data_IF_065768106247
#
_entry.id   IF_065768106247
#
_cell.length_a   1.000
_cell.length_b   1.000
_cell.length_c   1.000
_cell.angle_alpha   90.00
_cell.angle_beta   90.00
_cell.angle_gamma   90.00
#
_symmetry.space_group_name_H-M   'P 1'
#
loop_
_entity.id
_entity.type
_entity.pdbx_description
1 polymer ?
#
# COMPACT_ATOMS: atom_id res chain seq x y z
N UNK A 1 26.80 4.23 -6.90
CA UNK A 1 26.70 4.25 -5.86
C UNK A 1 25.36 4.43 -5.53
N UNK A 2 24.71 3.64 -4.36
CA UNK A 2 23.49 2.78 -4.66
C UNK A 2 22.18 3.81 -4.64
N UNK A 3 21.41 4.36 -5.84
CA UNK A 3 20.44 4.60 -6.22
C UNK A 3 18.88 4.03 -4.95
N UNK A 4 18.78 4.98 -4.05
CA UNK A 4 17.31 4.20 -3.04
C UNK A 4 16.28 4.48 -4.00
N UNK A 5 15.10 4.13 -4.48
CA UNK A 5 13.68 4.17 -4.86
C UNK A 5 12.51 4.57 -3.73
N UNK A 6 11.72 5.32 -3.68
CA UNK A 6 10.48 4.87 -3.12
C UNK A 6 10.07 3.85 -1.92
N UNK A 7 9.26 5.31 -1.08
CA UNK A 7 8.84 4.78 0.52
C UNK A 7 7.59 4.36 0.55
N UNK A 8 7.15 3.23 1.35
CA UNK A 8 5.74 3.19 1.75
C UNK A 8 5.94 1.82 3.23
N UNK A 9 5.37 2.74 4.46
CA UNK A 9 5.62 1.45 5.34
C UNK A 9 4.06 0.35 5.52
N UNK A 10 4.46 -1.00 5.62
CA UNK A 10 3.47 -1.70 5.57
C UNK A 10 3.61 -3.10 7.07
N UNK A 11 2.64 -3.33 7.78
CA UNK A 11 2.65 -4.29 8.88
C UNK A 11 1.74 -5.39 8.48
N UNK A 12 2.83 -6.34 8.00
CA UNK A 12 2.10 -7.31 8.93
C UNK A 12 1.86 -8.88 7.57
N UNK A 13 2.58 -9.75 7.64
CA UNK A 13 2.33 -11.43 6.93
C UNK A 13 3.01 -12.46 7.88
N UNK A 14 2.18 -13.45 8.42
CA UNK A 14 2.81 -14.38 9.33
C UNK A 14 1.92 -15.88 9.16
N UNK A 15 3.19 -16.93 8.59
CA UNK A 15 2.96 -17.95 8.29
C UNK A 15 2.84 -18.87 9.48
N UNK A 16 1.56 -20.27 9.11
CA UNK A 16 1.51 -21.14 9.84
C UNK A 16 1.69 -22.54 8.97
N UNK A 17 1.59 -23.52 10.36
CA UNK A 17 2.23 -25.11 9.66
C UNK A 17 0.33 -25.53 9.02
N UNK A 18 0.66 -26.45 8.41
CA UNK A 18 -0.45 -26.91 7.31
C UNK A 18 -1.74 -27.31 7.68
N UNK A 19 -2.21 -27.08 9.32
CA UNK A 19 -2.61 -27.54 9.88
C UNK A 19 -4.16 -26.77 11.17
N UNK A 20 -3.62 -25.58 11.34
CA UNK A 20 -3.94 -24.51 12.16
C UNK A 20 -4.78 -23.45 11.61
N UNK A 21 -5.81 -23.36 11.73
CA UNK A 21 -7.03 -21.81 11.29
C UNK A 21 -6.05 -21.26 11.94
N UNK A 22 -5.23 -20.42 11.19
CA UNK A 22 -4.61 -18.80 12.17
C UNK A 22 -5.55 -17.94 11.68
N UNK A 23 -6.69 -17.75 11.43
CA UNK A 23 -7.63 -16.63 11.25
C UNK A 23 -7.86 -15.78 12.24
N UNK A 24 -7.00 -16.17 14.01
CA UNK A 24 -7.85 -15.23 14.92
C UNK A 24 -6.30 -15.40 15.65
N UNK A 25 -5.08 -15.07 15.19
CA UNK A 25 -3.79 -14.69 15.97
C UNK A 25 -3.92 -13.55 15.70
N UNK A 26 -4.29 -12.60 16.88
CA UNK A 26 -3.84 -11.01 16.91
C UNK A 26 -3.11 -11.19 16.81
N UNK A 27 -1.60 -10.44 16.00
CA UNK A 27 -0.66 -10.38 16.22
C UNK A 27 -0.27 -9.34 16.94
N UNK A 28 0.80 -9.99 18.04
CA UNK A 28 0.91 -8.46 19.25
C UNK A 28 2.56 -8.24 18.71
N UNK A 29 3.11 -7.03 19.80
CA UNK A 29 4.02 -6.37 19.43
C UNK A 29 5.53 -7.26 19.25
N UNK A 30 5.51 -8.80 19.98
CA UNK A 30 6.55 -9.54 19.82
C UNK A 30 6.79 -10.02 18.35
N UNK A 31 5.54 -9.97 17.42
CA UNK A 31 5.74 -10.45 15.95
C UNK A 31 6.88 -10.12 15.46
N UNK A 32 7.98 -10.77 14.85
CA UNK A 32 8.92 -10.46 13.90
C UNK A 32 8.92 -11.19 13.09
N UNK A 33 8.61 -10.47 11.53
CA UNK A 33 8.92 -10.95 10.51
C UNK A 33 10.20 -12.44 9.70
N UNK A 34 10.00 -12.92 9.47
CA UNK A 34 11.10 -14.10 8.70
C UNK A 34 11.64 -13.22 7.42
N UNK A 35 12.88 -13.80 6.98
CA UNK A 35 13.39 -13.52 6.36
C UNK A 35 12.76 -13.75 4.67
N UNK A 36 12.19 -15.58 4.71
CA UNK A 36 11.65 -16.20 4.15
C UNK A 36 10.45 -15.72 3.60
N UNK A 37 9.71 -15.13 4.74
CA UNK A 37 8.30 -14.03 4.30
C UNK A 37 9.04 -13.05 3.45
N UNK A 38 9.58 -12.16 3.80
CA UNK A 38 9.89 -11.39 2.78
C UNK A 38 10.21 -11.54 1.76
N UNK A 39 11.46 -12.80 1.48
CA UNK A 39 11.68 -13.59 -0.06
C UNK A 39 10.33 -13.38 -0.77
N UNK A 40 9.10 -14.32 0.13
CA UNK A 40 7.92 -14.57 -0.89
C UNK A 40 7.37 -13.21 -1.03
N UNK A 41 7.27 -12.24 -0.13
CA UNK A 41 6.48 -10.87 -0.56
C UNK A 41 7.09 -10.25 -1.56
N UNK A 42 8.79 -10.33 -1.89
CA UNK A 42 9.21 -10.02 -2.83
C UNK A 42 8.99 -10.88 -4.17
N UNK A 43 8.57 -12.18 -4.22
CA UNK A 43 8.39 -13.04 -5.43
C UNK A 43 7.03 -12.58 -5.45
N UNK A 44 5.60 -12.27 -4.96
CA UNK A 44 4.46 -11.78 -5.23
C UNK A 44 4.77 -11.04 -6.02
N UNK A 45 5.64 -9.65 -5.72
CA UNK A 45 5.60 -8.37 -5.80
C UNK A 45 6.00 -8.13 -7.22
N UNK A 46 6.81 -9.19 -7.59
CA UNK A 46 7.66 -9.51 -8.88
C UNK A 46 6.27 -9.76 -9.92
N UNK A 47 5.36 -10.48 -9.79
CA UNK A 47 4.10 -10.75 -10.71
C UNK A 47 3.99 -9.08 -11.09
N UNK A 48 3.90 -7.93 -10.60
CA UNK A 48 2.84 -6.58 -10.90
C UNK A 48 4.39 -6.23 -11.51
N UNK A 49 5.22 -6.60 -11.49
CA UNK A 49 6.12 -5.69 -12.95
C UNK A 49 5.94 -6.27 -14.24
N UNK A 50 6.14 -4.90 -15.34
CA UNK A 50 6.19 -4.57 -16.59
C UNK A 50 4.85 -3.80 -16.75
N UNK A 51 4.38 -4.01 -17.86
CA UNK A 51 2.82 -3.66 -18.36
C UNK A 51 1.69 -4.38 -18.14
N UNK A 52 0.83 -4.40 -17.18
CA UNK A 52 -0.27 -4.78 -17.20
C UNK A 52 -1.79 -4.13 -17.23
N UNK A 53 -3.17 -4.48 -17.41
CA UNK A 53 -4.31 -4.24 -17.60
C UNK A 53 -4.87 -4.10 -15.86
N UNK A 54 -4.82 -2.84 -15.36
CA UNK A 54 -5.16 -2.64 -13.67
C UNK A 54 -6.38 -1.80 -13.45
N UNK A 55 -7.47 -2.84 -14.55
CA UNK A 55 -8.59 -2.01 -14.47
C UNK A 55 -9.61 -2.79 -13.24
N UNK A 56 -8.75 -4.07 -12.54
CA UNK A 56 -9.72 -4.12 -11.47
C UNK A 56 -8.80 -3.38 -10.49
N UNK A 57 -7.50 -3.18 -10.38
CA UNK A 57 -7.29 -1.85 -9.27
C UNK A 57 -7.32 -0.30 -9.38
N UNK A 58 -8.57 -0.81 -9.97
CA UNK A 58 -9.70 0.90 -9.67
C UNK A 58 -11.07 0.83 -9.71
N UNK A 59 -11.54 1.75 -9.53
CA UNK A 59 -13.00 1.54 -9.35
C UNK A 59 -13.83 2.34 -11.01
N UNK A 60 -14.55 1.99 -11.54
CA UNK A 60 -15.45 2.44 -12.17
C UNK A 60 -14.51 2.83 -14.17
N UNK A 61 -14.02 1.72 -14.02
CA UNK A 61 -13.26 1.35 -15.25
C UNK A 61 -13.47 0.36 -15.62
N UNK A 62 -13.56 0.20 -17.30
CA UNK A 62 -13.72 -0.67 -17.85
C UNK A 62 -12.61 -2.14 -18.35
N UNK A 63 -12.66 -3.56 -18.64
CA UNK A 63 -11.39 -4.04 -18.84
C UNK A 63 -10.93 -3.87 -20.56
N UNK A 64 -11.30 -2.86 -21.33
CA UNK A 64 -11.20 -2.29 -22.89
C UNK A 64 -10.52 -1.17 -22.59
N UNK A 65 -10.99 -0.10 -21.63
CA UNK A 65 -10.31 0.70 -21.53
C UNK A 65 -8.63 1.02 -21.51
N UNK A 66 -8.13 1.51 -22.29
CA UNK A 66 -6.13 1.01 -22.74
C UNK A 66 -6.06 2.11 -21.67
N UNK A 67 -6.77 3.45 -21.05
CA UNK A 67 -6.10 4.38 -19.85
C UNK A 67 -5.97 3.31 -18.42
N UNK A 68 -6.56 1.69 -18.41
CA UNK A 68 -6.36 0.50 -17.05
C UNK A 68 -4.20 0.19 -17.39
N UNK A 69 -3.91 0.20 -18.54
CA UNK A 69 -2.72 -0.46 -18.78
C UNK A 69 -1.65 0.62 -18.24
N UNK A 70 -0.91 -0.13 -17.07
CA UNK A 70 0.17 0.33 -16.07
C UNK A 70 1.87 -0.29 -16.57
N UNK A 71 2.41 1.11 -16.22
CA UNK A 71 3.79 0.10 -16.48
C UNK A 71 4.57 0.01 -14.65
N UNK A 72 4.90 -1.13 -14.59
CA UNK A 72 5.69 -1.02 -12.86
C UNK A 72 7.30 -1.31 -13.26
N UNK A 73 8.19 -0.49 -12.70
CA UNK A 73 9.18 -0.74 -12.93
C UNK A 73 9.69 -1.33 -12.04
N UNK A 74 9.36 -1.16 -10.64
CA UNK A 74 9.79 -2.05 -9.49
C UNK A 74 8.81 -1.80 -8.42
N UNK A 75 8.85 -3.28 -7.61
CA UNK A 75 8.19 -3.11 -6.66
C UNK A 75 8.69 -4.23 -5.48
N UNK A 76 9.16 -4.00 -4.53
CA UNK A 76 10.11 -4.49 -3.66
C UNK A 76 9.77 -3.90 -2.09
N UNK A 77 10.05 -5.08 -1.39
CA UNK A 77 9.61 -5.02 0.10
C UNK A 77 11.86 -4.78 1.01
N UNK A 78 11.55 -3.59 1.92
CA UNK A 78 13.23 -3.76 2.15
C UNK A 78 13.24 -4.17 3.78
N UNK A 79 13.95 -4.15 3.99
CA UNK A 79 14.50 -4.25 5.44
C UNK A 79 13.11 -4.62 6.40
N UNK A 80 12.87 -5.09 7.93
CA UNK A 80 12.38 -4.61 8.63
C UNK A 80 13.18 -4.07 9.72
N UNK A 81 12.30 -2.66 10.23
CA UNK A 81 12.60 -1.85 11.43
C UNK A 81 11.89 -1.46 12.31
N UNK A 82 12.70 -1.82 13.88
CA UNK A 82 11.94 -1.37 14.73
C UNK A 82 11.23 -0.21 15.16
N UNK A 83 10.39 -0.11 15.48
CA UNK A 83 9.92 1.78 16.17
C UNK A 83 9.10 1.58 17.65
N UNK A 84 9.73 2.30 18.37
CA UNK A 84 9.42 2.09 19.93
C UNK A 84 7.47 3.05 19.94
N UNK A 85 7.10 2.10 20.89
CA UNK A 85 5.32 2.82 21.00
C UNK A 85 5.76 3.39 22.28
N UNK A 86 5.80 4.64 22.29
CA UNK A 86 5.89 5.74 23.75
C UNK A 86 4.61 5.13 24.85
N UNK A 87 3.72 4.99 24.23
CA UNK A 87 2.31 4.80 25.00
C UNK A 87 2.46 3.33 25.38
N UNK A 88 2.78 2.63 25.02
CA UNK A 88 2.54 0.72 25.16
C UNK A 88 4.00 0.49 26.22
N UNK A 89 5.02 0.95 25.60
CA UNK A 89 6.42 0.94 26.31
C UNK A 89 6.89 -0.37 25.13
N UNK A 90 6.53 -0.80 23.99
CA UNK A 90 6.89 -1.93 23.21
C UNK A 90 7.16 -1.78 21.80
N UNK A 91 8.68 -2.39 21.47
CA UNK A 91 9.31 -2.28 19.87
C UNK A 91 8.20 -3.24 19.10
N UNK A 92 7.55 -2.10 18.21
CA UNK A 92 6.97 -2.74 16.68
C UNK A 92 7.40 -2.57 15.84
N UNK A 93 7.58 -3.83 15.01
CA UNK A 93 8.17 -3.99 14.15
C UNK A 93 7.76 -3.35 12.50
N UNK A 94 8.08 -2.91 11.86
CA UNK A 94 7.29 -2.24 10.36
C UNK A 94 8.54 -2.48 9.12
N UNK A 95 7.56 -2.83 8.42
CA UNK A 95 8.64 -2.98 6.47
C UNK A 95 8.21 -2.23 6.03
N UNK A 96 9.26 -2.02 5.02
CA UNK A 96 8.82 -0.81 3.90
C UNK A 96 9.22 -1.37 2.48
N UNK A 97 7.82 -1.37 1.73
CA UNK A 97 7.46 -1.26 0.48
C UNK A 97 7.64 -0.28 -0.71
N UNK A 98 8.35 -0.47 -1.55
CA UNK A 98 8.71 0.37 -2.52
C UNK A 98 8.22 0.35 -3.64
N UNK A 99 7.17 0.97 -4.66
CA UNK A 99 6.83 1.03 -5.71
C UNK A 99 7.53 2.01 -6.92
N UNK A 100 8.12 2.22 -7.71
CA UNK A 100 8.44 2.55 -9.17
C UNK A 100 7.69 2.45 -10.37
N UNK A 101 6.70 3.11 -10.41
CA UNK A 101 5.78 3.37 -11.61
C UNK A 101 5.69 4.13 -12.72
N UNK A 102 5.65 4.21 -13.69
CA UNK A 102 5.45 5.39 -14.80
C UNK A 102 4.34 6.07 -14.59
N UNK A 103 3.46 5.54 -13.99
CA UNK A 103 2.16 6.33 -14.24
C UNK A 103 1.37 5.55 -12.73
N UNK A 104 0.71 5.87 -11.71
CA UNK A 104 -0.81 5.09 -11.29
C UNK A 104 -2.22 5.55 -11.38
N UNK A 105 -3.03 4.96 -11.42
CA UNK A 105 -4.43 5.04 -11.70
C UNK A 105 -4.97 5.36 -9.70
N UNK A 106 -6.30 5.64 -9.82
CA UNK A 106 -6.91 5.74 -8.72
C UNK A 106 -7.15 4.24 -7.49
N UNK A 107 -6.63 4.34 -6.77
CA UNK A 107 -6.13 3.21 -5.58
C UNK A 107 -5.73 2.16 -6.07
N UNK A 108 -4.75 2.38 -7.20
CA UNK A 108 -3.93 1.26 -7.75
C UNK A 108 -2.75 0.67 -6.51
N UNK A 109 -2.05 1.34 -6.10
CA UNK A 109 -1.13 1.05 -5.48
C UNK A 109 -1.84 0.41 -4.01
N UNK A 110 -2.75 0.76 -3.28
CA UNK A 110 -3.66 0.61 -2.32
C UNK A 110 -4.12 -0.98 -2.51
N UNK A 111 -4.70 -1.34 -3.72
CA UNK A 111 -5.19 -2.37 -4.10
C UNK A 111 -4.09 -3.75 -4.49
N UNK A 112 -2.72 -2.89 -4.97
CA UNK A 112 -1.96 -3.57 -5.13
C UNK A 112 -1.51 -4.29 -3.69
N UNK A 113 -1.21 -3.57 -2.89
CA UNK A 113 -0.70 -3.95 -1.56
C UNK A 113 -2.26 -5.02 -0.72
N UNK A 114 -3.17 -4.33 -1.14
CA UNK A 114 -4.42 -5.02 -0.50
C UNK A 114 -4.33 -7.04 -0.73
N UNK A 115 -4.23 -7.03 -2.24
CA UNK A 115 -4.14 -7.80 -2.85
C UNK A 115 -2.75 -8.76 -2.60
N UNK A 116 -1.53 -8.78 -2.31
CA UNK A 116 -0.20 -9.11 -1.75
C UNK A 116 -0.85 -9.12 -0.66
N UNK A 117 -1.17 -8.53 0.68
CA UNK A 117 -1.37 -9.38 2.06
C UNK A 117 -2.42 -10.55 1.66
N UNK A 118 -3.64 -10.28 1.00
CA UNK A 118 -4.08 -11.46 0.90
C UNK A 118 -3.59 -12.71 0.43
N UNK A 119 -2.62 -12.59 -0.26
CA UNK A 119 -1.65 -13.95 -0.81
C UNK A 119 -0.85 -14.08 0.12
N UNK A 120 -0.15 -13.59 0.91
CA UNK A 120 0.73 -13.94 1.69
C UNK A 120 -0.11 -14.05 2.85
N UNK A 121 -1.36 -13.87 3.34
CA UNK A 121 -2.04 -14.44 4.72
C UNK A 121 -2.92 -15.82 4.01
N UNK A 122 -2.57 -16.20 2.82
CA UNK A 122 -3.40 -17.56 2.20
C UNK A 122 -4.45 -17.65 1.95
N UNK A 123 -5.23 -16.65 1.86
CA UNK A 123 -6.73 -15.98 1.77
C UNK A 123 -6.79 -16.50 0.06
N UNK A 124 -5.61 -16.12 -0.64
CA UNK A 124 -5.69 -15.95 -2.22
C UNK A 124 -4.17 -17.01 -2.54
N UNK A 125 -4.21 -17.51 -3.72
CA UNK A 125 -3.50 -18.07 -4.46
C UNK A 125 -2.29 -17.18 -5.19
N UNK A 126 -1.39 -17.06 -5.07
CA UNK A 126 -0.54 -16.41 -5.97
C UNK A 126 -0.59 -16.14 -7.61
N UNK A 127 -0.94 -17.46 -8.30
CA UNK A 127 -2.22 -16.65 -9.23
C UNK A 127 -3.17 -16.05 -9.55
N UNK A 128 -3.77 -15.87 -8.52
CA UNK A 128 -4.85 -15.21 -8.51
C UNK A 128 -4.67 -13.89 -8.72
N UNK A 129 -3.26 -12.86 -8.57
CA UNK A 129 -3.39 -11.75 -9.24
C UNK A 129 -2.76 -11.27 -10.76
N UNK A 130 -2.73 -12.70 -11.33
CA UNK A 130 -2.77 -13.02 -12.74
C UNK A 130 -3.70 -12.73 -13.63
N UNK A 131 -4.94 -13.42 -12.79
CA UNK A 131 -6.37 -13.25 -12.75
C UNK A 131 -6.54 -12.43 -12.87
N UNK A 132 -6.51 -10.96 -11.43
CA UNK A 132 -6.95 -10.20 -11.76
C UNK A 132 -6.31 -8.99 -13.27
N UNK A 133 -5.86 -9.34 -13.92
CA UNK A 133 -5.44 -8.27 -15.24
C UNK A 133 -6.13 -9.10 -15.96
N UNK A 134 -7.27 -10.41 -15.72
CA UNK A 134 -7.85 -10.64 -17.41
C UNK A 134 -9.07 -10.21 -17.36
N UNK A 135 -9.78 -10.74 -18.37
CA UNK A 135 -11.16 -9.42 -18.40
C UNK A 135 -12.48 -9.51 -17.37
N UNK A 136 -11.83 -10.96 -16.21
CA UNK A 136 -12.92 -10.73 -15.13
C UNK A 136 -13.37 -10.01 -14.11
N UNK A 137 -14.32 -9.54 -14.20
CA UNK A 137 -14.80 -8.41 -13.09
C UNK A 137 -14.40 -9.05 -11.55
N UNK A 138 -13.48 -8.55 -10.82
CA UNK A 138 -13.15 -8.82 -9.28
C UNK A 138 -12.56 -7.92 -8.22
N UNK A 139 -13.47 -8.64 -6.91
CA UNK A 139 -12.99 -7.04 -6.07
C UNK A 139 -12.02 -7.47 -5.36
N UNK A 140 -10.72 -6.88 -5.64
CA UNK A 140 -9.58 -6.27 -4.82
C UNK A 140 -9.89 -6.12 -3.66
N UNK A 141 -9.02 -6.20 -2.42
CA UNK A 141 -9.06 -5.42 -1.15
C UNK A 141 -8.58 -4.29 -1.54
N UNK A 142 -8.95 -3.04 -0.84
CA UNK A 142 -7.94 -2.07 -0.42
C UNK A 142 -7.48 -1.74 0.70
N UNK A 143 -6.29 -1.72 1.04
CA UNK A 143 -5.55 -1.33 1.69
C UNK A 143 -5.72 0.10 2.30
N UNK A 144 -6.00 0.71 3.75
CA UNK A 144 -5.39 1.74 4.10
C UNK A 144 -4.69 2.71 3.18
N UNK A 145 -5.12 3.95 3.73
CA UNK A 145 -4.08 5.24 2.69
C UNK A 145 -3.17 5.40 3.73
N UNK A 146 -3.08 5.18 5.31
CA UNK A 146 -2.58 6.14 6.05
C UNK A 146 -0.49 5.86 5.77
N UNK A 147 -0.57 4.74 5.40
CA UNK A 147 1.05 4.41 4.96
C UNK A 147 1.20 4.85 3.77
N UNK A 148 0.85 5.34 2.87
CA UNK A 148 0.87 5.66 1.63
C UNK A 148 1.55 7.21 1.46
N UNK A 149 2.64 7.18 0.81
CA UNK A 149 3.48 8.15 0.73
C UNK A 149 4.00 8.11 -0.33
N UNK A 150 3.85 8.95 -1.79
CA UNK A 150 4.94 9.63 -2.31
C UNK A 150 6.15 10.29 -2.05
N UNK A 151 7.09 9.68 -2.47
CA UNK A 151 8.43 9.65 -2.42
C UNK A 151 9.04 10.71 -3.08
N UNK A 152 8.94 10.09 -4.69
CA UNK A 152 9.77 10.97 -5.69
C UNK A 152 8.80 11.14 -6.45
N UNK A 153 8.89 12.27 -7.72
CA UNK A 153 8.90 12.25 -8.70
C UNK A 153 10.17 12.09 -9.28
N UNK A 154 9.72 11.04 -10.74
CA UNK A 154 11.16 11.06 -11.74
C UNK A 154 11.15 11.79 -13.11
N UNK A 155 12.03 12.39 -13.04
CA UNK A 155 12.29 13.43 -14.25
C UNK A 155 13.39 12.71 -15.10
N UNK A 156 13.79 11.80 -15.14
CA UNK A 156 15.04 10.75 -15.62
C UNK A 156 14.78 11.07 -17.70
N UNK A 157 13.40 11.08 -17.58
CA UNK A 157 13.53 10.74 -19.35
C UNK A 157 13.41 12.39 -20.43
N UNK A 158 12.92 13.01 -19.20
CA UNK A 158 12.97 14.80 -19.23
C UNK A 158 14.20 15.58 -19.19
N UNK A 159 15.11 15.03 -18.37
CA UNK A 159 16.92 15.12 -18.35
C UNK A 159 17.69 14.64 -19.49
N UNK A 160 17.22 13.57 -20.01
CA UNK A 160 17.96 12.71 -21.04
C UNK A 160 17.54 13.75 -22.45
N UNK A 161 16.07 13.98 -22.44
CA UNK A 161 15.73 14.59 -24.08
C UNK A 161 16.13 16.02 -23.66
N UNK A 162 15.97 16.80 -22.77
CA UNK A 162 16.69 18.33 -22.75
C UNK A 162 17.80 18.24 -22.20
N UNK A 163 18.62 17.51 -22.11
CA UNK A 163 20.26 18.02 -21.35
C UNK A 163 21.28 18.69 -21.92
N UNK A 164 20.60 19.31 -23.88
CA UNK A 164 21.40 20.11 -24.24
C UNK A 164 21.15 21.75 -24.18
N UNK A 165 20.15 21.80 -23.30
CA UNK A 165 18.76 22.61 -23.43
C UNK A 165 18.50 23.19 -21.98
N UNK A 166 18.86 22.29 -20.94
CA UNK A 166 17.92 22.56 -19.60
C UNK A 166 18.90 21.66 -18.55
N UNK A 167 18.97 22.49 -17.57
CA UNK A 167 19.61 22.11 -16.53
C UNK A 167 18.72 20.61 -15.71
N UNK A 168 19.15 19.53 -15.84
CA UNK A 168 18.64 18.42 -14.71
C UNK A 168 17.52 18.69 -13.91
N UNK A 169 16.60 18.40 -13.26
CA UNK A 169 15.65 18.56 -12.31
C UNK A 169 16.02 17.00 -11.36
N UNK A 170 16.19 16.15 -11.66
CA UNK A 170 16.65 14.86 -10.85
C UNK A 170 17.46 15.18 -9.99
N UNK A 171 18.60 15.81 -9.78
CA UNK A 171 19.84 16.20 -8.81
C UNK A 171 19.72 17.41 -8.54
N UNK A 172 19.16 17.13 -7.01
CA UNK A 172 18.98 18.28 -6.02
C UNK A 172 20.48 18.43 -5.26
N UNK A 173 21.11 17.62 -5.50
CA UNK A 173 22.28 17.79 -4.73
C UNK A 173 22.37 16.96 -3.54
N UNK A 174 23.11 16.40 -2.72
CA UNK A 174 23.65 15.77 -1.75
C UNK A 174 22.97 16.43 -0.25
N UNK A 175 23.32 17.54 0.30
CA UNK A 175 22.54 18.48 1.32
C UNK A 175 20.88 18.83 1.00
N UNK A 176 20.85 18.76 -0.14
CA UNK A 176 19.16 19.18 -0.23
C UNK A 176 18.38 17.50 0.23
N UNK A 177 19.24 16.22 -0.56
CA UNK A 177 18.10 15.63 -0.69
C UNK A 177 18.50 14.92 1.01
N UNK A 178 19.30 14.55 1.86
CA UNK A 178 19.77 14.95 2.73
C UNK A 178 19.10 15.11 4.01
N UNK A 179 18.54 16.26 3.82
CA UNK A 179 17.88 17.21 4.34
C UNK A 179 16.30 16.83 4.10
N UNK A 180 15.65 16.57 2.82
CA UNK A 180 14.43 16.20 2.49
C UNK A 180 14.18 14.59 3.28
N UNK A 181 14.90 14.10 3.38
CA UNK A 181 14.93 12.52 4.20
C UNK A 181 14.31 12.17 5.21
N UNK A 182 15.43 13.55 5.80
CA UNK A 182 15.48 13.83 7.85
C UNK A 182 13.73 14.83 7.60
N UNK A 183 13.63 15.19 6.97
CA UNK A 183 12.24 15.94 7.01
C UNK A 183 11.03 15.56 6.94
N UNK A 184 11.26 14.32 6.04
CA UNK A 184 10.48 13.69 5.58
C UNK A 184 9.88 12.55 6.80
N UNK A 185 11.07 12.17 7.20
CA UNK A 185 11.60 11.17 8.49
C UNK A 185 10.19 11.96 9.42
N UNK A 186 10.92 12.79 10.53
CA UNK A 186 10.57 13.95 11.33
C UNK A 186 8.88 14.14 11.16
N UNK A 187 8.82 14.82 9.86
CA UNK A 187 7.23 15.26 9.68
C UNK A 187 6.51 14.22 9.47
N UNK A 188 6.75 13.08 8.41
CA UNK A 188 5.74 12.55 7.84
C UNK A 188 5.61 10.87 8.46
N UNK A 189 6.72 10.48 8.10
CA UNK A 189 6.85 9.05 8.24
C UNK A 189 6.57 8.72 10.22
N UNK A 190 7.13 9.66 11.08
CA UNK A 190 7.08 9.29 12.07
C UNK A 190 5.19 9.65 12.51
N UNK A 191 4.48 10.10 12.16
CA UNK A 191 3.48 10.75 12.25
C UNK A 191 2.36 9.46 11.74
N UNK A 192 2.55 8.95 10.41
CA UNK A 192 2.65 7.62 9.88
C UNK A 192 2.47 6.31 11.45
N UNK A 193 4.04 6.35 11.29
CA UNK A 193 4.28 4.84 12.32
C UNK A 193 3.32 5.57 13.27
N UNK A 194 3.08 6.65 14.64
CA UNK A 194 2.21 6.89 15.70
C UNK A 194 1.13 6.45 15.64
N UNK A 195 -0.07 7.28 14.38
CA UNK A 195 -1.04 7.04 13.91
C UNK A 195 -1.57 5.99 13.96
N UNK A 196 -0.90 4.84 13.26
CA UNK A 196 -1.09 3.43 13.21
C UNK A 196 -0.33 3.02 14.12
N UNK A 197 -0.33 2.56 15.37
CA UNK A 197 0.27 2.36 17.08
C UNK A 197 -1.38 3.27 17.30
N UNK A 198 -1.41 4.23 17.25
CA UNK A 198 -2.63 4.81 18.41
C UNK A 198 -4.07 4.40 17.92
N UNK A 199 -3.87 4.59 16.40
CA UNK A 199 -5.27 4.20 15.46
C UNK A 199 -5.38 2.05 14.98
N UNK A 200 -4.60 1.69 15.25
CA UNK A 200 -4.33 0.29 14.25
C UNK A 200 -5.39 0.19 13.19
N UNK A 201 -5.12 1.12 12.44
CA UNK A 201 -5.88 1.64 11.00
C UNK A 201 -5.91 -0.11 10.33
N UNK A 202 -4.38 -0.45 10.29
CA UNK A 202 -4.01 -1.77 9.42
C UNK A 202 -4.91 -2.95 10.06
N UNK A 203 -5.05 -3.02 11.31
CA UNK A 203 -5.61 -3.68 12.17
C UNK A 203 -6.51 -4.14 11.87
N UNK A 204 -7.79 -3.14 12.27
CA UNK A 204 -8.85 -2.88 11.86
C UNK A 204 -9.00 -3.59 10.56
N UNK A 205 -8.65 -3.04 9.61
CA UNK A 205 -8.87 -3.57 8.15
C UNK A 205 -8.21 -5.08 7.70
N UNK A 206 -7.56 -5.71 8.33
CA UNK A 206 -6.87 -6.97 8.20
C UNK A 206 -7.99 -7.66 9.25
N UNK A 207 -9.26 -7.63 10.16
CA UNK A 207 -10.23 -8.06 10.66
C UNK A 207 -11.06 -7.80 9.78
N UNK A 208 -11.73 -7.24 9.26
CA UNK A 208 -12.52 -7.16 7.87
C UNK A 208 -12.22 -7.62 6.74
N UNK A 209 -10.72 -7.61 6.31
CA UNK A 209 -9.93 -8.68 5.24
C UNK A 209 -10.01 -10.18 5.01
N UNK A 210 -10.74 -10.64 5.84
CA UNK A 210 -11.50 -12.31 6.33
C UNK A 210 -12.64 -12.74 5.53
N UNK A 211 -13.39 -11.82 5.26
CA UNK A 211 -15.09 -11.73 5.45
C UNK A 211 -14.98 -11.23 3.66
N UNK A 212 -13.74 -10.73 3.44
CA UNK A 212 -13.61 -10.32 1.90
C UNK A 212 -14.19 -11.42 0.89
N UNK A 213 -15.52 -11.14 0.29
CA UNK A 213 -15.93 -11.69 -1.03
C UNK A 213 -15.29 -11.48 -2.30
N UNK A 214 -14.64 -12.66 -2.89
CA UNK A 214 -13.77 -12.05 -3.87
C UNK A 214 -14.25 -12.30 -5.09
N UNK A 215 -15.74 -12.95 -4.88
CA UNK A 215 -16.44 -13.46 -6.07
C UNK A 215 -17.49 -11.89 -6.29
N UNK A 216 -17.51 -10.72 -5.29
CA UNK A 216 -18.35 -9.84 -5.43
C UNK A 216 -18.00 -8.96 -6.64
N UNK A 217 -18.97 -8.45 -7.38
CA UNK A 217 -19.06 -7.15 -8.14
C UNK A 217 -18.58 -6.06 -7.21
N UNK A 218 -17.46 -5.60 -7.94
CA UNK A 218 -17.03 -4.28 -7.14
C UNK A 218 -17.56 -2.99 -7.84
N UNK A 219 -18.55 -2.70 -8.54
CA UNK A 219 -19.01 -1.94 -8.91
C UNK A 219 -20.97 -1.78 -7.78
N UNK A 220 -20.71 -2.73 -7.23
CA UNK A 220 -22.12 -3.06 -6.35
C UNK A 220 -21.70 -2.73 -4.71
N UNK A 221 -20.49 -1.37 -4.95
CA UNK A 221 -20.23 -0.83 -3.56
C UNK A 221 -21.50 -0.38 -3.21
N UNK A 222 -21.99 -0.92 -1.91
CA UNK A 222 -22.86 -0.26 -1.33
C UNK A 222 -22.61 1.32 -0.74
N UNK A 223 -23.40 2.00 -0.93
CA UNK A 223 -23.35 2.97 -0.82
C UNK A 223 -23.44 2.66 1.03
N UNK A 224 -22.19 3.64 1.58
CA UNK A 224 -22.44 2.90 3.16
C UNK A 224 -23.36 4.00 4.02
N UNK A 225 -24.21 2.40 4.90
CA UNK A 225 -25.06 2.83 5.51
C UNK A 225 -24.41 4.04 6.47
N UNK A 226 -25.38 5.15 6.28
CA UNK A 226 -24.52 6.51 7.44
C UNK A 226 -25.10 6.16 8.85
N UNK A 227 -23.75 5.90 9.24
CA UNK A 227 -24.45 5.58 10.71
C UNK A 227 -24.66 6.66 11.38
N UNK A 228 -25.62 6.01 12.37
CA UNK A 228 -26.33 6.99 13.57
C UNK A 228 -25.15 8.36 13.92
N UNK A 229 -23.83 7.86 14.38
CA UNK A 229 -23.18 9.12 14.66
C UNK A 229 -22.70 10.12 13.23
N UNK A 230 -22.56 9.58 11.95
CA UNK A 230 -22.24 10.11 10.49
C UNK A 230 -23.21 11.24 10.59
N UNK A 231 -24.55 10.81 10.82
CA UNK A 231 -26.03 11.60 10.82
C UNK A 231 -25.62 12.80 11.97
N UNK A 232 -25.93 12.22 13.03
CA UNK A 232 -25.28 13.68 14.32
C UNK A 232 -24.52 14.56 13.80
N UNK A 233 -23.04 13.92 13.41
CA UNK A 233 -22.24 14.55 13.27
C UNK A 233 -22.24 16.04 12.18
N UNK A 234 -23.29 15.36 11.04
CA UNK A 234 -23.92 16.29 10.18
C UNK A 234 -24.81 17.18 10.19
N UNK A 235 -26.20 16.82 11.42
CA UNK A 235 -26.88 17.86 11.82
C UNK A 235 -26.20 18.90 13.06
N UNK A 236 -25.07 18.50 14.06
CA UNK A 236 -23.75 19.53 14.35
C UNK A 236 -23.61 20.88 13.68
N UNK A 237 -23.33 20.10 12.21
CA UNK A 237 -22.83 21.24 11.46
C UNK A 237 -23.85 22.26 10.72
N UNK A 238 -24.77 21.77 9.74
CA UNK A 238 -26.03 22.63 10.05
C UNK A 238 -26.47 23.55 10.79
N UNK A 239 -26.75 23.33 12.45
CA UNK A 239 -26.60 24.00 13.49
C UNK A 239 -25.93 25.28 13.46
N UNK A 240 -24.93 25.15 12.69
CA UNK A 240 -23.90 26.20 13.15
C UNK A 240 -23.75 27.19 12.10
N UNK A 241 -24.55 27.60 11.02
CA UNK A 241 -24.62 28.11 10.08
C UNK A 241 -26.39 28.54 9.73
N UNK A 242 -26.90 28.62 10.66
CA UNK A 242 -28.76 28.59 10.77
C UNK A 242 -28.75 29.82 12.09
#
# INVERSE_FOLDING_TARGET
MKEQPGLFHFQRAARTDRAVSAVRQLTNAAFRISKETIDEINSVLSIYKGTHNFFNYTSKREFDDRSCHRYIMSFECGEPFLFHDDIRNEDVEFIQLTVKGQSFILHQIRKMVGMLITVIRELQYKSYIQRTFESERVDVPKAPGLGLLLERVHYDLYDRKHAKTHEPLTDWGSAVEARVEEVKFELITKEILLSELRHQSMLQWLADLVRHDFCADPGSEEVPEKSFLTMACAKVNDSQYG
#
